data_IF_968387471682
#
_entry.id   IF_968387471682
#
_cell.length_a   1.000
_cell.length_b   1.000
_cell.length_c   1.000
_cell.angle_alpha   90.00
_cell.angle_beta   90.00
_cell.angle_gamma   90.00
#
_symmetry.space_group_name_H-M   'P 1'
#
loop_
_entity.id
_entity.type
_entity.pdbx_description
1 polymer ?
#
# COMPACT_ATOMS: atom_id res chain seq x y z
N UNK A 1 -61.05 -12.49 -129.15
CA UNK A 1 -60.21 -14.04 -128.84
C UNK A 1 -60.32 -14.93 -129.34
N UNK A 2 -59.02 -15.37 -129.08
CA UNK A 2 -59.13 -17.12 -129.19
C UNK A 2 -59.59 -18.22 -128.56
N UNK A 3 -60.01 -19.17 -129.01
CA UNK A 3 -61.08 -19.82 -128.92
C UNK A 3 -60.19 -20.95 -127.56
N UNK A 4 -58.84 -21.16 -127.58
CA UNK A 4 -57.82 -21.30 -126.09
C UNK A 4 -58.00 -20.17 -124.96
N UNK A 5 -58.02 -19.05 -125.25
CA UNK A 5 -57.88 -17.94 -124.50
C UNK A 5 -59.35 -18.16 -123.63
N UNK A 6 -60.23 -18.27 -123.73
CA UNK A 6 -61.34 -18.70 -123.65
C UNK A 6 -61.77 -19.57 -122.79
N UNK A 7 -60.65 -20.62 -123.22
CA UNK A 7 -60.82 -21.96 -122.40
C UNK A 7 -59.29 -22.48 -120.70
N UNK A 8 -58.71 -21.34 -121.13
CA UNK A 8 -58.01 -20.76 -120.32
C UNK A 8 -58.60 -19.90 -119.31
N UNK A 9 -59.52 -18.93 -119.49
CA UNK A 9 -60.16 -17.97 -118.87
C UNK A 9 -61.11 -19.00 -117.99
N UNK A 10 -61.81 -20.27 -118.48
CA UNK A 10 -62.89 -20.79 -118.15
C UNK A 10 -62.36 -21.56 -116.98
N UNK A 11 -60.90 -22.03 -116.95
CA UNK A 11 -59.80 -22.72 -116.17
C UNK A 11 -59.70 -22.06 -115.37
N UNK A 12 -59.29 -20.75 -115.06
CA UNK A 12 -59.03 -20.04 -114.09
C UNK A 12 -60.19 -20.04 -113.39
N UNK A 13 -61.31 -18.92 -113.85
CA UNK A 13 -62.39 -18.86 -112.84
C UNK A 13 -62.79 -19.97 -112.71
N UNK A 14 -62.72 -21.59 -112.86
CA UNK A 14 -63.05 -22.48 -112.29
C UNK A 14 -62.35 -22.89 -110.67
N UNK A 15 -60.57 -22.87 -110.93
CA UNK A 15 -60.13 -22.94 -110.13
C UNK A 15 -59.89 -21.78 -108.77
N UNK A 16 -60.79 -20.68 -109.42
CA UNK A 16 -60.92 -19.40 -108.42
C UNK A 16 -61.93 -20.37 -107.57
N UNK A 17 -63.20 -20.76 -108.12
CA UNK A 17 -64.38 -20.83 -107.74
C UNK A 17 -64.67 -21.89 -106.19
N UNK A 18 -63.62 -23.05 -106.98
CA UNK A 18 -62.74 -24.16 -106.10
C UNK A 18 -62.40 -23.22 -104.68
N UNK A 19 -61.23 -22.70 -105.08
CA UNK A 19 -60.59 -22.06 -104.04
C UNK A 19 -61.50 -21.23 -102.72
N UNK A 20 -62.54 -20.52 -103.87
CA UNK A 20 -63.41 -19.30 -102.83
C UNK A 20 -64.04 -20.35 -102.00
N UNK A 21 -64.38 -21.44 -102.75
CA UNK A 21 -65.50 -22.65 -102.04
C UNK A 21 -64.82 -23.16 -100.73
N UNK A 22 -63.39 -23.70 -101.20
CA UNK A 22 -62.80 -24.16 -99.85
C UNK A 22 -62.49 -22.97 -98.68
N UNK A 23 -61.90 -21.72 -99.29
CA UNK A 23 -61.89 -20.62 -98.08
C UNK A 23 -63.16 -20.59 -97.40
N UNK A 24 -64.08 -20.45 -98.14
CA UNK A 24 -65.36 -20.14 -97.53
C UNK A 24 -65.90 -21.61 -96.20
N UNK A 25 -65.95 -22.36 -96.64
CA UNK A 25 -65.92 -23.64 -96.08
C UNK A 25 -65.12 -24.12 -94.31
N UNK A 26 -63.71 -23.83 -94.79
CA UNK A 26 -62.73 -23.45 -94.08
C UNK A 26 -63.11 -22.60 -92.50
N UNK A 27 -63.55 -21.08 -93.10
CA UNK A 27 -63.75 -20.44 -91.99
C UNK A 27 -65.27 -20.77 -91.61
N UNK A 28 -66.55 -21.20 -92.46
CA UNK A 28 -67.01 -21.43 -91.92
C UNK A 28 -67.10 -22.85 -90.38
N UNK A 29 -66.57 -23.88 -91.17
CA UNK A 29 -66.07 -24.46 -89.55
C UNK A 29 -65.15 -23.55 -89.00
N UNK A 30 -63.97 -23.13 -89.02
CA UNK A 30 -63.80 -21.95 -87.90
C UNK A 30 -64.35 -21.44 -86.97
N UNK A 31 -65.32 -20.89 -87.46
CA UNK A 31 -66.55 -19.94 -86.92
C UNK A 31 -67.94 -20.88 -86.44
N UNK A 32 -67.50 -21.96 -86.19
CA UNK A 32 -68.53 -22.69 -86.23
C UNK A 32 -70.01 -23.02 -86.76
N UNK A 33 -70.22 -22.33 -87.83
CA UNK A 33 -71.47 -22.33 -88.20
C UNK A 33 -72.05 -23.49 -88.68
N UNK A 34 -73.11 -23.62 -88.97
CA UNK A 34 -73.89 -24.82 -89.91
C UNK A 34 -73.74 -25.15 -90.95
N UNK A 35 -74.05 -26.34 -91.53
CA UNK A 35 -73.85 -26.92 -92.51
C UNK A 35 -74.03 -25.72 -93.62
N UNK A 36 -75.68 -25.44 -93.56
CA UNK A 36 -76.48 -24.78 -94.34
C UNK A 36 -76.24 -22.93 -94.38
N UNK A 37 -75.22 -22.50 -94.17
CA UNK A 37 -74.62 -21.05 -93.76
C UNK A 37 -74.46 -20.53 -95.06
N UNK A 38 -75.44 -18.89 -94.96
CA UNK A 38 -75.78 -17.81 -96.09
C UNK A 38 -74.13 -17.30 -96.21
N UNK A 39 -73.93 -16.31 -97.18
CA UNK A 39 -72.83 -15.61 -97.73
C UNK A 39 -72.52 -14.55 -96.25
N UNK A 40 -74.21 -14.08 -95.66
CA UNK A 40 -74.63 -13.34 -94.59
C UNK A 40 -73.72 -13.75 -93.53
N UNK A 41 -74.32 -14.86 -92.91
CA UNK A 41 -73.77 -15.22 -91.40
C UNK A 41 -72.80 -15.63 -91.86
N UNK A 42 -71.81 -15.72 -92.36
CA UNK A 42 -70.66 -16.27 -92.66
C UNK A 42 -69.74 -14.80 -92.46
N UNK A 43 -70.24 -13.99 -92.89
CA UNK A 43 -69.83 -12.41 -92.54
C UNK A 43 -70.23 -11.95 -91.15
N UNK A 44 -71.42 -11.96 -90.87
CA UNK A 44 -71.49 -11.82 -89.45
C UNK A 44 -70.97 -12.23 -88.55
N UNK A 45 -70.67 -13.36 -88.52
CA UNK A 45 -69.54 -14.56 -87.66
C UNK A 45 -68.24 -14.08 -87.62
N UNK A 46 -67.48 -13.32 -88.46
CA UNK A 46 -66.07 -12.74 -89.10
C UNK A 46 -65.93 -11.23 -88.14
N UNK A 47 -67.45 -10.62 -88.80
CA UNK A 47 -67.34 -9.41 -87.82
C UNK A 47 -67.71 -9.86 -86.50
N UNK A 48 -68.39 -10.24 -85.57
CA UNK A 48 -68.20 -10.68 -84.26
C UNK A 48 -66.81 -11.73 -84.10
N UNK A 49 -65.96 -12.60 -84.52
CA UNK A 49 -65.17 -13.09 -84.38
C UNK A 49 -63.77 -11.54 -84.40
N UNK A 50 -64.09 -10.81 -85.21
CA UNK A 50 -63.18 -9.80 -85.19
C UNK A 50 -63.34 -9.25 -84.28
N UNK A 51 -64.62 -8.39 -84.14
CA UNK A 51 -64.62 -7.78 -82.74
C UNK A 51 -64.41 -8.16 -81.36
N UNK A 52 -64.19 -9.08 -81.40
CA UNK A 52 -64.12 -10.18 -80.10
C UNK A 52 -62.44 -10.09 -80.11
N UNK A 53 -62.17 -10.53 -80.81
CA UNK A 53 -60.69 -10.30 -80.87
C UNK A 53 -59.77 -9.24 -80.57
N UNK A 54 -60.30 -8.22 -81.17
CA UNK A 54 -60.14 -7.04 -80.83
C UNK A 54 -60.64 -6.32 -79.64
N UNK A 55 -61.18 -6.48 -79.09
CA UNK A 55 -61.55 -6.54 -77.48
C UNK A 55 -61.31 -7.11 -76.31
N UNK A 56 -60.52 -8.64 -76.91
CA UNK A 56 -59.56 -9.54 -76.06
C UNK A 56 -58.17 -8.38 -76.36
N UNK A 57 -57.74 -8.10 -77.23
CA UNK A 57 -56.65 -7.31 -77.58
C UNK A 57 -56.21 -6.13 -76.43
N UNK A 58 -57.24 -5.53 -76.72
CA UNK A 58 -57.68 -4.25 -75.97
C UNK A 58 -57.50 -4.52 -74.04
N UNK A 59 -58.39 -5.82 -73.78
CA UNK A 59 -58.14 -6.17 -72.34
C UNK A 59 -56.75 -6.71 -72.42
N UNK A 60 -56.23 -7.49 -72.68
CA UNK A 60 -55.40 -8.16 -72.35
C UNK A 60 -53.84 -6.96 -72.23
N UNK A 61 -54.15 -6.05 -73.26
CA UNK A 61 -53.50 -4.24 -72.87
C UNK A 61 -53.36 -3.93 -71.62
N UNK A 62 -54.79 -3.37 -71.13
CA UNK A 62 -55.09 -3.17 -70.21
C UNK A 62 -54.54 -3.46 -69.31
N UNK A 63 -54.90 -5.03 -69.02
CA UNK A 63 -54.42 -5.85 -67.90
C UNK A 63 -52.77 -5.80 -67.95
N UNK A 64 -52.20 -5.97 -69.00
CA UNK A 64 -50.70 -6.14 -68.55
C UNK A 64 -50.17 -4.48 -68.27
N UNK A 65 -50.56 -3.68 -68.50
CA UNK A 65 -49.99 -1.95 -68.13
C UNK A 65 -50.34 -2.29 -66.43
N UNK A 66 -51.91 -2.54 -66.23
CA UNK A 66 -52.45 -2.44 -64.64
C UNK A 66 -51.37 -3.46 -63.71
N UNK A 67 -50.93 -4.78 -64.56
CA UNK A 67 -50.06 -5.86 -63.35
C UNK A 67 -48.61 -4.88 -63.40
N UNK A 68 -48.58 -4.16 -64.75
CA UNK A 68 -47.29 -3.34 -64.61
C UNK A 68 -47.15 -2.65 -63.51
N UNK A 69 -47.99 -1.58 -63.05
CA UNK A 69 -47.97 -0.93 -62.39
C UNK A 69 -47.99 -1.20 -61.15
N UNK A 70 -49.07 -2.44 -60.77
CA UNK A 70 -48.69 -2.90 -60.12
C UNK A 70 -47.81 -4.05 -58.67
N UNK A 71 -46.91 -4.43 -60.15
CA UNK A 71 -45.60 -4.74 -59.81
C UNK A 71 -45.14 -3.49 -59.09
N UNK A 72 -44.64 -2.75 -60.00
CA UNK A 72 -43.96 -1.29 -60.18
C UNK A 72 -43.91 -0.94 -58.63
N UNK A 73 -45.30 -0.65 -58.32
CA UNK A 73 -45.68 -0.20 -56.79
C UNK A 73 -45.48 -0.80 -55.45
N UNK A 74 -45.33 -2.51 -55.45
CA UNK A 74 -45.40 -3.36 -55.01
C UNK A 74 -43.24 -3.66 -54.52
N UNK A 75 -42.85 -3.23 -55.61
CA UNK A 75 -41.37 -3.01 -55.88
C UNK A 75 -41.11 -1.82 -55.06
N UNK A 76 -41.51 -0.67 -55.13
CA UNK A 76 -41.14 0.63 -54.43
C UNK A 76 -41.22 0.34 -52.93
N UNK A 77 -42.49 -0.47 -52.86
CA UNK A 77 -43.01 -1.07 -51.50
C UNK A 77 -42.15 -1.81 -50.51
N UNK A 78 -41.62 -2.49 -51.16
CA UNK A 78 -40.76 -3.63 -50.79
C UNK A 78 -38.87 -2.60 -51.04
N UNK A 79 -38.90 -2.39 -51.77
CA UNK A 79 -37.39 -1.44 -51.39
C UNK A 79 -37.60 -0.56 -49.80
N UNK A 80 -38.84 0.29 -49.83
CA UNK A 80 -38.77 0.90 -48.72
C UNK A 80 -38.58 0.66 -47.56
N UNK A 81 -39.47 -1.13 -47.62
CA UNK A 81 -39.67 -1.77 -46.28
C UNK A 81 -38.26 -2.33 -46.28
N UNK A 82 -37.56 -2.43 -46.64
CA UNK A 82 -35.69 -3.45 -46.66
C UNK A 82 -34.73 -2.06 -46.21
N UNK A 83 -35.36 -0.91 -46.52
CA UNK A 83 -34.14 0.15 -46.22
C UNK A 83 -34.54 0.17 -45.00
N UNK A 84 -36.24 0.62 -44.77
CA UNK A 84 -36.40 0.67 -43.14
C UNK A 84 -35.73 -0.37 -41.95
N UNK A 85 -35.94 -1.95 -42.33
CA UNK A 85 -35.59 -2.39 -41.72
C UNK A 85 -33.93 -2.63 -41.58
N UNK A 86 -33.30 -2.47 -42.32
CA UNK A 86 -32.15 -2.26 -42.58
C UNK A 86 -31.66 -0.89 -41.38
N UNK A 87 -32.21 -0.11 -41.45
CA UNK A 87 -32.10 1.13 -40.36
C UNK A 87 -32.17 0.70 -39.04
N UNK A 88 -33.17 0.10 -39.04
CA UNK A 88 -33.98 -0.23 -37.71
C UNK A 88 -32.84 -1.47 -37.17
N UNK A 89 -32.52 -2.57 -38.11
CA UNK A 89 -31.51 -3.53 -37.63
C UNK A 89 -30.27 -2.49 -36.88
N UNK A 90 -29.95 -1.88 -37.58
CA UNK A 90 -28.37 -1.08 -37.48
C UNK A 90 -28.80 -0.22 -36.15
N UNK A 91 -30.17 0.64 -35.92
CA UNK A 91 -30.36 1.42 -34.70
C UNK A 91 -30.34 0.64 -33.91
N UNK A 92 -31.12 -0.47 -33.64
CA UNK A 92 -30.94 -2.16 -32.84
C UNK A 92 -29.46 -2.14 -32.40
N UNK A 93 -28.59 -2.64 -32.97
CA UNK A 93 -27.70 -3.00 -32.86
C UNK A 93 -26.48 -2.07 -32.11
N UNK A 94 -26.28 -1.06 -32.33
CA UNK A 94 -25.91 0.20 -31.65
C UNK A 94 -26.37 0.54 -30.60
N UNK A 95 -27.82 0.13 -30.21
CA UNK A 95 -28.73 0.29 -29.20
C UNK A 95 -28.26 -0.97 -28.47
N UNK A 96 -27.91 -1.69 -28.76
CA UNK A 96 -27.36 -3.09 -27.78
C UNK A 96 -25.88 -2.61 -27.55
N UNK A 97 -25.37 -2.41 -27.93
CA UNK A 97 -23.63 -2.09 -27.74
C UNK A 97 -23.39 -1.14 -27.08
N UNK A 98 -24.64 -0.11 -27.24
CA UNK A 98 -24.65 1.12 -25.75
C UNK A 98 -24.75 0.34 -24.66
N UNK A 99 -26.13 -0.21 -24.54
CA UNK A 99 -26.88 -0.75 -23.69
C UNK A 99 -25.32 -1.75 -23.06
N UNK A 100 -24.79 -2.54 -23.63
CA UNK A 100 -23.47 -3.64 -23.31
C UNK A 100 -22.12 -2.18 -22.44
N UNK A 101 -21.95 -1.41 -23.36
CA UNK A 101 -21.34 -0.54 -22.57
C UNK A 101 -21.60 0.58 -21.21
N UNK A 102 -22.85 0.63 -20.87
CA UNK A 102 -23.09 1.30 -20.21
C UNK A 102 -23.40 0.22 -18.71
N UNK A 103 -23.80 -1.24 -19.29
CA UNK A 103 -23.53 -2.02 -18.10
C UNK A 103 -22.24 -2.63 -17.86
N UNK A 104 -21.40 -2.42 -18.40
CA UNK A 104 -19.56 -2.68 -17.85
C UNK A 104 -19.40 -1.83 -17.14
N UNK A 105 -19.58 -0.35 -17.76
CA UNK A 105 -19.08 0.88 -16.99
C UNK A 105 -19.72 0.92 -15.37
N UNK A 106 -21.54 0.62 -15.26
CA UNK A 106 -21.55 0.56 -13.94
C UNK A 106 -21.32 -0.62 -13.17
N UNK A 107 -21.18 -1.70 -14.04
CA UNK A 107 -20.24 -3.09 -12.85
C UNK A 107 -18.51 -2.33 -12.23
N UNK A 108 -17.78 -1.60 -12.78
CA UNK A 108 -17.02 -1.48 -12.66
C UNK A 108 -16.88 -0.36 -12.23
N UNK A 109 -17.82 0.68 -11.95
CA UNK A 109 -17.98 1.87 -11.02
C UNK A 109 -18.57 1.44 -10.09
N UNK A 110 -19.31 0.43 -9.91
CA UNK A 110 -19.51 0.02 -8.50
C UNK A 110 -18.72 -0.97 -7.56
N UNK A 111 -17.61 -1.58 -8.65
CA UNK A 111 -16.32 -2.39 -7.81
C UNK A 111 -15.67 -1.25 -7.00
N UNK A 112 -15.39 0.21 -8.05
CA UNK A 112 -14.29 1.26 -7.96
C UNK A 112 -14.92 2.01 -6.60
N UNK A 113 -16.07 2.15 -6.98
CA UNK A 113 -16.58 2.83 -5.45
C UNK A 113 -16.48 1.98 -4.23
N UNK A 114 -17.08 0.30 -4.29
CA UNK A 114 -16.85 -0.58 -2.98
C UNK A 114 -15.54 -0.45 -2.90
N UNK A 115 -14.12 -0.61 -3.56
CA UNK A 115 -13.03 -0.20 -3.08
C UNK A 115 -12.63 0.75 -2.51
N UNK A 116 -12.96 2.05 -3.66
CA UNK A 116 -12.76 3.30 -2.36
C UNK A 116 -13.45 3.58 -0.93
N UNK A 117 -14.74 2.93 -0.72
CA UNK A 117 -15.34 2.82 0.38
C UNK A 117 -14.52 1.49 1.33
N UNK A 118 -14.09 0.55 1.29
CA UNK A 118 -13.23 0.11 1.65
C UNK A 118 -11.77 0.75 2.22
N UNK A 119 -11.27 1.03 1.45
CA UNK A 119 -9.77 1.87 1.62
C UNK A 119 -10.54 3.73 2.60
N UNK A 120 -11.30 4.05 2.28
CA UNK A 120 -12.09 5.22 3.32
C UNK A 120 -12.22 4.66 4.91
N UNK A 121 -12.88 3.70 4.50
CA UNK A 121 -13.09 2.95 5.89
C UNK A 121 -12.10 2.51 7.28
N UNK A 122 -10.75 1.68 6.00
CA UNK A 122 -9.57 1.39 6.99
C UNK A 122 -8.63 2.52 6.86
N UNK A 123 -8.84 3.48 6.27
CA UNK A 123 -8.54 5.11 6.91
C UNK A 123 -9.21 5.80 8.18
N UNK A 124 -10.05 5.35 8.36
CA UNK A 124 -11.01 5.95 9.15
C UNK A 124 -10.64 5.16 10.59
N UNK A 125 -10.50 3.80 10.38
CA UNK A 125 -10.11 2.75 11.29
C UNK A 125 -9.04 3.28 12.09
N UNK A 126 -7.55 3.61 10.90
CA UNK A 126 -6.48 3.86 11.06
C UNK A 126 -6.33 5.02 12.16
N UNK A 127 -6.94 6.40 11.80
CA UNK A 127 -7.07 7.37 12.55
C UNK A 127 -7.94 6.95 14.08
N UNK A 128 -8.75 6.74 14.07
CA UNK A 128 -9.39 6.06 15.13
C UNK A 128 -8.47 5.80 16.49
N UNK A 129 -7.33 4.69 15.77
CA UNK A 129 -6.49 3.71 16.91
C UNK A 129 -5.05 5.09 17.07
N UNK A 130 -5.33 5.91 15.84
CA UNK A 130 -3.93 7.27 16.05
C UNK A 130 -4.37 7.66 17.35
N UNK A 131 -5.78 8.26 17.40
CA UNK A 131 -6.43 9.02 18.12
C UNK A 131 -6.58 8.39 19.23
N UNK A 132 -6.79 7.40 19.35
CA UNK A 132 -6.70 6.16 21.06
C UNK A 132 -5.17 6.30 21.33
N UNK A 133 -4.32 6.14 20.54
CA UNK A 133 -2.93 6.16 20.98
C UNK A 133 -2.63 7.77 21.43
N UNK A 134 -3.19 8.68 20.88
CA UNK A 134 -2.57 10.00 20.78
C UNK A 134 -3.47 10.36 22.13
N UNK A 135 -4.41 9.96 22.58
CA UNK A 135 -5.44 10.29 23.64
C UNK A 135 -4.86 9.75 24.81
N UNK A 136 -4.28 7.93 24.45
CA UNK A 136 -3.57 7.59 25.54
C UNK A 136 -2.15 7.98 25.99
N UNK A 137 -1.45 8.18 24.98
CA UNK A 137 -0.16 9.01 25.18
C UNK A 137 -0.23 10.49 25.97
N UNK A 138 -0.73 11.72 25.37
CA UNK A 138 -1.52 12.68 26.26
C UNK A 138 -2.56 12.61 27.42
N UNK A 139 -2.45 11.51 27.06
CA UNK A 139 -3.65 10.91 28.97
C UNK A 139 -2.23 10.01 29.79
N UNK A 140 -1.13 11.19 29.90
CA UNK A 140 -0.40 11.25 31.28
C UNK A 140 -1.99 11.47 31.86
N UNK A 141 -2.86 10.67 32.47
CA UNK A 141 -3.99 11.14 33.20
C UNK A 141 -3.36 11.80 34.79
N UNK A 142 -4.27 12.75 35.20
CA UNK A 142 -3.93 13.68 36.17
C UNK A 142 -3.12 12.51 36.88
N UNK A 143 -3.87 11.54 37.30
CA UNK A 143 -3.37 10.38 38.15
C UNK A 143 -1.73 10.08 37.76
N UNK A 144 -1.56 9.60 36.26
CA UNK A 144 0.13 9.45 36.55
C UNK A 144 0.58 10.72 36.23
N UNK A 145 0.48 12.19 36.44
CA UNK A 145 1.22 13.15 36.53
C UNK A 145 1.50 13.65 38.14
N UNK A 146 0.51 13.02 39.01
CA UNK A 146 0.32 13.03 40.44
C UNK A 146 1.21 12.17 40.94
N UNK A 147 1.12 10.70 40.45
CA UNK A 147 2.32 9.73 40.44
C UNK A 147 3.85 10.53 40.38
N UNK A 148 4.07 10.70 38.91
CA UNK A 148 5.61 11.45 38.77
C UNK A 148 5.84 12.55 39.63
N UNK A 149 4.63 13.43 40.02
CA UNK A 149 5.43 14.49 40.65
C UNK A 149 5.40 13.98 42.32
N UNK A 150 4.68 12.69 42.78
CA UNK A 150 5.00 12.01 44.37
C UNK A 150 6.43 11.15 44.05
N UNK A 151 7.11 10.71 42.96
CA UNK A 151 8.46 9.78 42.78
C UNK A 151 9.23 11.04 42.71
N UNK A 152 8.51 12.56 41.94
CA UNK A 152 9.78 13.33 42.24
C UNK A 152 10.24 13.86 43.24
N UNK A 153 9.10 14.34 44.20
CA UNK A 153 9.19 15.00 45.60
C UNK A 153 10.26 14.16 45.89
N UNK A 154 9.54 12.82 46.20
CA UNK A 154 10.40 11.78 46.92
C UNK A 154 12.56 11.45 46.65
N UNK A 155 12.12 11.85 45.44
CA UNK A 155 13.33 11.82 45.09
C UNK A 155 14.62 13.12 45.68
N UNK A 156 14.03 14.30 45.57
CA UNK A 156 14.57 15.15 46.25
C UNK A 156 14.71 14.56 47.84
N UNK A 157 13.44 14.65 48.29
CA UNK A 157 13.88 14.31 49.43
C UNK A 157 15.05 13.32 50.40
N UNK A 158 15.19 12.61 49.14
CA UNK A 158 15.88 10.91 49.48
C UNK A 158 17.22 12.04 49.20
N UNK A 159 17.54 12.65 48.12
CA UNK A 159 18.88 12.93 48.01
C UNK A 159 19.09 14.55 48.79
N UNK A 160 18.28 15.48 49.00
CA UNK A 160 18.67 16.28 49.76
C UNK A 160 19.07 15.30 51.43
N UNK A 161 18.21 14.60 51.97
CA UNK A 161 18.94 13.71 53.09
C UNK A 161 20.34 12.99 52.78
N UNK A 162 20.70 12.48 51.67
CA UNK A 162 21.61 12.28 51.30
C UNK A 162 23.14 13.25 51.35
N UNK A 163 22.31 14.51 50.93
CA UNK A 163 23.87 15.02 50.97
C UNK A 163 23.88 15.96 52.49
N UNK A 164 22.78 15.74 53.44
CA UNK A 164 22.95 16.17 54.78
C UNK A 164 23.85 14.98 55.10
N UNK A 165 23.64 13.98 55.13
CA UNK A 165 24.17 12.90 55.23
C UNK A 165 25.66 12.80 55.27
N UNK A 166 25.99 12.70 54.05
CA UNK A 166 27.14 13.22 53.55
C UNK A 166 28.05 14.41 53.99
N UNK A 167 27.82 15.42 54.21
CA UNK A 167 28.15 16.76 55.32
C UNK A 167 28.46 16.57 56.49
N UNK A 168 27.35 15.51 57.31
CA UNK A 168 27.65 15.63 58.61
C UNK A 168 28.86 14.40 58.56
N UNK A 169 28.91 13.49 57.89
CA UNK A 169 30.22 12.50 57.54
C UNK A 169 31.17 13.46 57.08
N UNK A 170 31.22 14.11 56.42
CA UNK A 170 32.67 14.89 56.24
C UNK A 170 33.21 15.68 56.95
N UNK A 171 31.96 16.49 57.90
CA UNK A 171 32.37 17.09 59.33
C UNK A 171 33.13 16.07 60.62
N UNK A 172 32.45 14.86 60.56
CA UNK A 172 33.18 14.12 61.52
C UNK A 172 34.75 13.53 60.99
N UNK A 173 34.64 13.45 59.81
CA UNK A 173 36.49 13.14 59.19
C UNK A 173 37.21 14.14 59.30
N UNK A 174 36.44 15.47 59.19
CA UNK A 174 37.42 16.95 59.82
C UNK A 174 37.96 16.68 61.04
N UNK A 175 36.64 16.40 62.23
CA UNK A 175 36.91 16.57 63.28
C UNK A 175 37.82 15.61 63.45
N UNK A 176 37.74 14.07 62.96
CA UNK A 176 38.89 13.32 63.92
C UNK A 176 40.05 13.12 63.43
N UNK A 177 40.33 13.58 61.46
CA UNK A 177 41.26 13.90 61.33
C UNK A 177 42.64 15.23 61.76
N UNK A 178 41.18 16.20 62.36
CA UNK A 178 42.32 16.86 63.45
C UNK A 178 42.69 16.09 64.58
N UNK A 179 42.10 15.78 65.01
CA UNK A 179 42.39 15.04 66.10
C UNK A 179 43.26 13.81 65.96
N UNK A 180 43.54 12.71 65.37
CA UNK A 180 44.71 12.16 64.86
C UNK A 180 45.54 12.96 64.60
N UNK A 181 45.92 14.60 64.17
CA UNK A 181 46.93 15.12 63.47
C UNK A 181 47.23 15.46 65.33
N UNK A 182 46.38 15.95 66.18
CA UNK A 182 47.25 16.37 67.21
C UNK A 182 47.60 15.18 68.32
N UNK A 183 47.15 14.36 67.72
CA UNK A 183 47.68 12.82 68.58
C UNK A 183 49.04 12.11 68.08
N UNK A 184 49.18 12.70 66.72
CA UNK A 184 50.29 12.48 65.76
C UNK A 184 51.31 13.45 66.32
N UNK A 185 51.32 14.88 66.77
CA UNK A 185 52.31 15.58 67.12
C UNK A 185 52.62 15.14 68.18
N UNK A 186 51.54 14.48 69.16
CA UNK A 186 51.85 14.58 70.96
C UNK A 186 52.90 12.94 70.41
N UNK A 187 52.64 12.41 69.31
CA UNK A 187 53.98 11.37 70.36
C UNK A 187 54.60 11.33 69.12
N UNK A 188 54.68 12.36 68.10
CA UNK A 188 56.34 12.75 67.83
C UNK A 188 56.80 13.34 68.87
N UNK A 189 56.29 13.89 69.69
CA UNK A 189 57.29 14.81 71.10
C UNK A 189 57.65 13.98 71.82
N UNK A 190 56.92 12.95 71.81
CA UNK A 190 57.04 11.93 72.62
C UNK A 190 58.50 10.87 72.64
N UNK A 191 58.35 10.78 71.40
CA UNK A 191 59.67 10.25 70.38
C UNK A 191 60.90 11.05 70.54
N UNK A 192 60.74 11.86 69.99
CA UNK A 192 61.94 12.54 70.40
C UNK A 192 62.39 12.57 72.34
N UNK A 193 61.51 13.36 72.79
CA UNK A 193 61.74 12.94 74.31
C UNK A 193 62.26 11.47 74.62
N UNK A 194 62.02 10.40 74.57
CA UNK A 194 62.29 9.25 74.13
C UNK A 194 63.72 8.99 73.80
N UNK A 195 64.13 9.60 72.62
CA UNK A 195 65.07 9.32 71.94
C UNK A 195 66.54 10.36 72.80
N UNK A 196 65.92 11.59 73.09
CA UNK A 196 66.60 12.19 74.20
C UNK A 196 67.16 11.30 75.58
N UNK A 197 66.00 10.68 76.26
CA UNK A 197 66.24 10.16 77.27
C UNK A 197 67.50 8.61 77.55
N UNK A 198 67.33 7.62 75.91
CA UNK A 198 68.11 6.91 75.68
C UNK A 198 69.55 7.91 75.53
N UNK A 199 69.79 8.97 74.98
CA UNK A 199 70.59 9.48 74.70
C UNK A 199 71.26 9.29 76.21
N UNK A 200 71.26 10.01 76.96
CA UNK A 200 71.25 10.71 78.19
C UNK A 200 71.40 9.41 79.24
N UNK A 201 70.84 8.56 78.58
CA UNK A 201 70.80 7.41 79.25
C UNK A 201 72.55 6.22 78.73
N UNK A 202 72.53 5.94 77.67
CA UNK A 202 73.60 6.14 77.12
C UNK A 202 75.22 6.84 77.83
N UNK A 203 75.05 7.77 77.78
CA UNK A 203 75.57 8.71 78.57
C UNK A 203 76.00 8.71 79.77
N UNK A 204 74.99 8.02 80.57
CA UNK A 204 75.33 8.09 82.03
C UNK A 204 76.23 6.25 82.42
N UNK A 205 75.26 5.50 81.12
CA UNK A 205 76.22 4.27 81.11
C UNK A 205 77.66 4.04 80.77
N UNK A 206 78.04 5.10 79.90
CA UNK A 206 79.53 5.00 79.35
C UNK A 206 80.38 5.84 80.49
N UNK A 207 79.75 7.01 81.31
CA UNK A 207 80.12 7.19 82.43
C UNK A 207 80.33 6.47 84.44
N UNK A 208 79.31 5.92 83.96
CA UNK A 208 79.09 4.59 85.37
C UNK A 208 80.42 3.74 84.82
N UNK A 209 80.41 2.95 83.34
CA UNK A 209 81.53 2.09 82.86
C UNK A 209 82.58 2.40 83.41
N UNK A 210 82.94 3.88 83.27
CA UNK A 210 83.97 4.63 83.02
C UNK A 210 84.58 4.68 84.77
N UNK A 211 83.59 4.78 85.25
CA UNK A 211 83.42 4.68 87.06
C UNK A 211 83.70 3.78 87.79
N UNK A 212 83.17 2.61 87.11
CA UNK A 212 83.80 1.04 87.40
C UNK A 212 84.90 0.77 87.08
N UNK A 213 85.55 1.40 85.87
CA UNK A 213 86.50 0.63 85.28
C UNK A 213 87.49 1.61 86.27
N UNK A 214 87.66 2.91 86.67
CA UNK A 214 88.76 3.97 87.43
C UNK A 214 88.52 3.29 88.61
N UNK A 215 87.27 2.87 89.39
CA UNK A 215 87.19 2.09 90.51
C UNK A 215 88.44 1.26 90.58
N UNK A 216 89.97 1.38 91.13
CA UNK A 216 90.89 0.70 91.36
C UNK A 216 90.27 -0.48 92.17
N UNK A 217 90.69 -1.75 92.22
CA UNK A 217 90.10 -3.16 93.17
C UNK A 217 90.93 -2.80 94.25
N UNK A 218 90.19 -1.89 95.39
CA UNK A 218 90.32 -1.49 96.37
C UNK A 218 88.90 -0.77 97.04
N UNK A 219 87.72 -0.77 96.60
CA UNK A 219 86.35 -0.57 97.24
C UNK A 219 85.57 -1.76 97.22
N UNK A 220 85.94 -2.41 98.55
CA UNK A 220 84.94 -3.69 98.70
C UNK A 220 83.45 -3.33 99.00
N UNK A 221 82.83 -2.12 98.41
CA UNK A 221 81.44 -1.85 98.12
C UNK A 221 81.04 -1.62 96.90
N UNK A 222 81.75 -1.64 96.23
CA UNK A 222 81.17 -1.38 94.58
C UNK A 222 79.90 -2.14 94.13
N UNK A 223 78.69 -1.56 94.24
CA UNK A 223 77.65 -1.89 93.56
C UNK A 223 77.72 -1.87 92.14
N UNK A 224 77.70 -3.01 91.10
CA UNK A 224 77.57 -3.04 90.02
C UNK A 224 76.17 -1.81 89.78
N UNK A 225 76.30 -1.19 88.51
CA UNK A 225 75.67 -0.11 88.64
C UNK A 225 74.04 -0.78 87.86
N UNK A 226 72.96 -0.93 88.37
CA UNK A 226 71.57 -1.43 87.55
C UNK A 226 71.72 -1.26 86.13
N UNK A 227 71.66 -2.49 85.07
CA UNK A 227 71.87 -2.55 83.66
C UNK A 227 70.46 -2.80 83.57
N UNK A 228 69.64 -1.97 82.23
CA UNK A 228 68.74 -1.78 81.92
C UNK A 228 68.20 -2.88 80.81
N UNK A 229 67.29 -3.71 81.33
CA UNK A 229 66.79 -4.87 80.42
C UNK A 229 67.14 -4.66 78.93
N UNK A 230 67.81 -5.15 78.44
CA UNK A 230 68.79 -5.09 76.93
C UNK A 230 67.27 -5.04 75.67
N UNK A 231 66.45 -6.20 76.18
CA UNK A 231 65.22 -6.10 75.03
C UNK A 231 64.35 -4.63 75.33
N UNK A 232 64.27 -4.02 76.51
CA UNK A 232 63.69 -2.94 76.71
C UNK A 232 64.09 -1.62 76.00
N UNK A 233 65.53 -1.76 75.86
CA UNK A 233 66.62 -0.38 75.11
C UNK A 233 66.47 -0.45 73.81
N UNK A 234 66.67 -2.18 73.23
CA UNK A 234 66.45 -2.56 71.86
C UNK A 234 65.13 -2.21 71.00
N UNK A 235 64.31 -2.27 72.02
CA UNK A 235 62.48 -1.91 71.77
C UNK A 235 62.12 -0.48 71.49
N UNK A 236 63.06 0.45 72.01
CA UNK A 236 62.88 1.62 72.36
C UNK A 236 63.56 2.25 71.13
N UNK A 237 64.70 1.31 71.10
CA UNK A 237 65.72 2.25 69.82
C UNK A 237 65.00 1.73 68.23
N UNK A 238 64.49 0.26 68.29
CA UNK A 238 63.95 0.41 67.27
C UNK A 238 62.30 1.13 66.86
N UNK A 239 62.12 1.25 67.92
CA UNK A 239 60.87 2.47 68.20
C UNK A 239 61.34 4.09 67.48
N UNK A 240 62.13 4.35 68.02
CA UNK A 240 63.14 5.94 68.02
C UNK A 240 63.54 5.48 66.49
N UNK A 241 64.30 4.42 65.54
CA UNK A 241 65.02 4.65 64.96
C UNK A 241 64.72 4.09 63.55
N UNK A 242 63.25 3.52 64.07
CA UNK A 242 62.54 3.11 62.08
C UNK A 242 61.43 3.87 62.18
N UNK A 243 61.81 5.20 62.75
CA UNK A 243 60.78 6.28 62.62
C UNK A 243 61.68 7.63 62.14
N UNK A 244 62.80 7.35 61.69
CA UNK A 244 63.65 8.03 61.04
C UNK A 244 63.94 7.92 59.77
N UNK A 245 63.20 6.69 59.53
CA UNK A 245 63.06 6.52 57.87
C UNK A 245 61.74 6.76 57.46
N UNK A 246 60.05 6.41 57.83
CA UNK A 246 59.00 6.79 58.19
C UNK A 246 58.90 8.40 57.96
N UNK A 247 59.55 9.47 58.61
CA UNK A 247 59.33 10.40 58.70
C UNK A 247 60.16 10.83 57.35
N UNK A 248 61.34 10.78 56.83
CA UNK A 248 61.57 11.05 55.07
C UNK A 248 60.12 10.66 54.56
N UNK A 249 60.07 9.44 53.95
CA UNK A 249 58.78 9.37 53.71
C UNK A 249 57.23 9.75 53.46
N UNK A 250 56.99 10.34 54.52
CA UNK A 250 56.31 11.43 54.95
C UNK A 250 56.22 12.92 54.24
N UNK A 251 57.46 13.41 54.19
CA UNK A 251 57.78 14.63 53.80
C UNK A 251 57.59 14.48 52.14
N UNK A 252 58.15 13.24 51.62
CA UNK A 252 58.24 12.96 50.19
C UNK A 252 56.88 12.85 49.56
N UNK A 253 55.75 12.23 50.39
CA UNK A 253 54.40 12.23 50.10
C UNK A 253 53.90 12.93 49.78
N UNK A 254 53.93 14.25 50.96
CA UNK A 254 53.50 15.41 51.09
C UNK A 254 53.83 16.33 50.05
N UNK A 255 54.96 16.54 49.05
CA UNK A 255 55.36 17.26 48.25
C UNK A 255 54.42 16.99 47.15
#
# INVERSE_FOLDING_TARGET
MSQADSEQQLRIWKDLAISKQVLMNEAAQALKLKDDFTADDLRGALDVAIKRAQDADVSIAENRNRASEEIGKMQAEVKTIIKSRTDAESQRDAAITEKEAAEQALIIGRKDNSDALKKAKRAVEDKQKELKAINTALADTPDNIVKKLKTLKKQKLDEATARKNAEDANRKLKKENKQQKEELDTLSELKEQSASLLAAYRELRTWADEVEAKADSSAEDAVPAPKAEAKLLSAIETTTAGADEVEEEREAATA
#
